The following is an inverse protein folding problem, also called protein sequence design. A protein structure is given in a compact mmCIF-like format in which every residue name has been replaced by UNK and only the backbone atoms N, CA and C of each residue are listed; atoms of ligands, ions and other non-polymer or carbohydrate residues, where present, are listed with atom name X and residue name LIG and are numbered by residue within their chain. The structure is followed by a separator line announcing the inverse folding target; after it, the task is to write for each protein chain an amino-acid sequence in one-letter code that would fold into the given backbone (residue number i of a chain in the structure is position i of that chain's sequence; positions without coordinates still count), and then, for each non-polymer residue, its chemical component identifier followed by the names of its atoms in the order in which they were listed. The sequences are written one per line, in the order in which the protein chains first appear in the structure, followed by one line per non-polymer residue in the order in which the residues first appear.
data_IF_219623276096
#
_entry.id   IF_219623276096
#
_cell.length_a   1.000
_cell.length_b   1.000
_cell.length_c   1.000
_cell.angle_alpha   90.00
_cell.angle_beta   90.00
_cell.angle_gamma   90.00
#
_symmetry.space_group_name_H-M   'P 1'
#
loop_
_entity.id
_entity.type
_entity.pdbx_description
1 polymer ?
#
# COMPACT_ATOMS: atom_id res chain seq x y z
N UNK A 1 16.50 14.39 -16.18
CA UNK A 1 16.29 15.20 -14.62
C UNK A 1 14.68 15.12 -14.63
N UNK A 2 13.84 15.48 -15.88
CA UNK A 2 12.46 15.09 -15.50
C UNK A 2 11.92 13.37 -15.14
N UNK A 3 12.62 12.77 -15.64
CA UNK A 3 12.10 11.20 -14.77
C UNK A 3 12.51 11.01 -13.56
N UNK A 4 13.88 11.36 -13.37
CA UNK A 4 14.36 11.30 -11.75
C UNK A 4 13.19 12.57 -10.75
N UNK A 5 12.87 13.52 -11.44
CA UNK A 5 11.61 13.92 -10.42
C UNK A 5 10.35 13.41 -10.28
N UNK A 6 9.84 12.84 -11.12
CA UNK A 6 8.82 12.08 -11.73
C UNK A 6 8.86 10.66 -10.28
N UNK A 7 10.09 9.72 -10.77
CA UNK A 7 9.98 8.66 -9.83
C UNK A 7 10.34 9.36 -8.20
N UNK A 8 11.16 10.35 -7.90
CA UNK A 8 11.16 11.00 -6.39
C UNK A 8 9.67 11.61 -6.15
N UNK A 9 8.64 11.97 -6.70
CA UNK A 9 7.66 12.66 -6.17
C UNK A 9 6.34 11.18 -6.04
N UNK A 10 7.01 10.39 -6.80
CA UNK A 10 5.77 8.68 -6.66
C UNK A 10 6.34 8.11 -5.20
N UNK A 11 7.86 7.91 -4.91
CA UNK A 11 8.07 7.56 -3.86
C UNK A 11 7.99 8.22 -2.67
N UNK A 12 7.91 10.05 -2.24
CA UNK A 12 7.37 10.77 -1.68
C UNK A 12 5.79 11.15 -1.56
N UNK A 13 5.13 10.29 -2.36
CA UNK A 13 3.98 10.27 -2.02
C UNK A 13 3.20 8.88 -1.16
N UNK A 14 4.09 7.81 -1.44
CA UNK A 14 4.00 6.31 -0.82
C UNK A 14 4.63 6.48 0.31
N UNK A 15 5.59 7.51 0.72
CA UNK A 15 6.06 7.39 2.04
C UNK A 15 5.15 8.30 2.82
N UNK A 16 5.07 9.73 2.14
CA UNK A 16 3.72 10.44 2.86
C UNK A 16 2.24 9.64 3.46
N UNK A 17 1.80 8.57 2.67
CA UNK A 17 0.98 8.41 3.10
C UNK A 17 1.06 7.13 4.44
N UNK A 18 2.27 6.50 3.76
CA UNK A 18 2.74 5.87 5.41
C UNK A 18 2.71 6.45 6.65
N UNK A 19 3.70 7.67 6.13
CA UNK A 19 3.95 8.41 7.90
C UNK A 19 2.34 8.83 8.34
N UNK A 20 1.63 9.55 7.58
CA UNK A 20 0.45 9.85 7.89
C UNK A 20 -0.20 8.53 8.74
N UNK A 21 -0.32 7.26 8.12
CA UNK A 21 -0.94 6.70 8.86
C UNK A 21 -0.34 6.19 9.83
N UNK A 22 1.25 6.31 10.22
CA UNK A 22 2.04 6.47 11.45
C UNK A 22 1.64 7.28 12.63
N UNK A 23 1.12 8.45 11.68
CA UNK A 23 1.07 9.88 13.12
C UNK A 23 -0.42 9.27 13.90
N UNK A 24 -1.11 8.94 12.79
CA UNK A 24 -2.95 8.30 13.27
C UNK A 24 -2.69 7.14 14.11
N UNK A 25 -1.48 6.24 14.21
CA UNK A 25 -1.68 5.07 15.75
C UNK A 25 -0.91 5.62 16.46
N UNK A 26 0.17 6.51 16.59
CA UNK A 26 0.91 6.99 17.72
C UNK A 26 -0.20 8.02 18.38
N UNK A 27 -1.05 8.32 17.73
CA UNK A 27 -1.59 9.36 18.40
C UNK A 27 -3.48 8.19 19.60
N UNK A 28 -3.09 7.42 18.68
CA UNK A 28 -4.85 5.73 19.07
C UNK A 28 -3.37 5.47 20.00
N UNK A 29 -2.11 6.09 20.65
CA UNK A 29 -1.56 5.17 21.89
C UNK A 29 -0.91 3.72 21.33
N UNK A 30 -1.14 3.53 20.09
CA UNK A 30 -0.76 2.39 19.51
C UNK A 30 0.78 2.17 18.76
N UNK A 31 1.94 2.09 19.44
CA UNK A 31 3.41 2.14 18.86
C UNK A 31 3.09 1.51 17.09
N UNK A 32 2.81 1.57 16.33
CA UNK A 32 2.78 0.59 14.61
C UNK A 32 4.14 0.83 14.12
N UNK A 33 5.12 -0.05 14.64
CA UNK A 33 6.36 -0.63 13.74
C UNK A 33 6.36 -1.51 12.90
N UNK A 34 5.01 -1.71 12.48
CA UNK A 34 4.33 -3.00 11.55
C UNK A 34 3.73 -2.24 10.66
N UNK A 35 4.17 -1.35 10.14
CA UNK A 35 3.86 -0.27 8.64
C UNK A 35 4.11 -0.96 7.42
N UNK A 36 5.37 -0.97 7.75
CA UNK A 36 6.09 -1.89 6.21
C UNK A 36 5.66 -3.13 6.16
N UNK A 37 5.10 -3.70 6.79
CA UNK A 37 4.92 -4.96 6.69
C UNK A 37 3.07 -5.09 5.93
N UNK A 38 2.42 -4.09 6.14
CA UNK A 38 0.93 -3.73 6.31
C UNK A 38 0.95 -3.39 4.79
N UNK A 39 1.98 -2.52 4.32
CA UNK A 39 2.09 -1.79 3.08
C UNK A 39 2.39 -2.65 2.18
N UNK A 40 3.38 -3.66 2.63
CA UNK A 40 3.74 -4.80 1.60
C UNK A 40 2.45 -5.80 1.32
N UNK A 41 1.46 -6.37 2.08
CA UNK A 41 0.30 -6.88 1.95
C UNK A 41 -0.58 -6.16 1.42
N UNK A 42 -0.94 -4.34 1.43
CA UNK A 42 -1.48 -4.17 0.73
C UNK A 42 -1.23 -3.44 -0.52
N UNK A 43 -0.02 -3.59 -0.73
CA UNK A 43 0.12 -3.85 -2.16
C UNK A 43 0.40 -5.14 -2.82
N UNK A 44 0.34 -5.95 -2.22
CA UNK A 44 0.06 -7.43 -3.32
C UNK A 44 -1.57 -7.39 -3.61
N UNK A 45 -1.81 -6.99 -2.27
CA UNK A 45 -3.67 -7.12 -2.40
C UNK A 45 -4.25 -6.32 -3.91
N UNK A 46 -3.77 -4.78 -3.86
CA UNK A 46 -3.73 -4.16 -4.77
C UNK A 46 -3.04 -4.68 -6.32
N UNK A 47 -2.10 -4.86 -6.27
CA UNK A 47 -1.69 -5.87 -7.66
C UNK A 47 -2.60 -7.15 -7.40
N UNK A 48 -3.18 -8.01 -6.55
CA UNK A 48 -3.48 -8.85 -7.20
C UNK A 48 -4.80 -8.46 -8.33
N UNK A 49 -5.84 -8.00 -7.77
CA UNK A 49 -6.69 -6.98 -8.38
C UNK A 49 -6.05 -6.37 -9.95
N UNK A 50 -5.09 -5.95 -10.20
CA UNK A 50 -4.71 -5.44 -11.35
C UNK A 50 -4.20 -6.79 -12.14
N UNK A 51 -4.14 -7.65 -11.56
CA UNK A 51 -3.34 -8.62 -12.47
C UNK A 51 -4.77 -9.74 -12.57
N UNK A 52 -5.71 -9.70 -12.29
CA UNK A 52 -6.80 -10.61 -12.31
C UNK A 52 -8.10 -10.18 -12.93
N UNK A 53 -8.84 -8.74 -12.80
CA UNK A 53 -9.57 -8.03 -12.93
C UNK A 53 -9.00 -7.70 -14.19
N UNK A 54 -10.66 -7.66 -15.37
CA UNK A 54 -10.29 -7.36 -16.97
C UNK A 54 -10.52 -6.06 -16.78
N UNK A 55 -9.46 -5.29 -17.85
CA UNK A 55 -9.73 -4.38 -18.32
C UNK A 55 -10.44 -3.73 -19.13
N UNK A 56 -11.50 -4.31 -19.56
CA UNK A 56 -13.12 -4.10 -20.07
C UNK A 56 -13.79 -3.17 -18.99
N UNK A 57 -13.76 -3.25 -17.62
CA UNK A 57 -14.15 -2.40 -16.49
C UNK A 57 -14.01 -0.48 -16.50
N UNK A 58 -13.05 -0.44 -16.84
CA UNK A 58 -12.77 0.88 -17.53
C UNK A 58 -12.16 1.67 -16.49
N UNK A 59 -10.93 2.78 -16.33
CA UNK A 59 -10.30 3.07 -15.78
C UNK A 59 -10.67 3.68 -14.28
N UNK A 60 -11.65 4.02 -14.32
CA UNK A 60 -11.92 5.18 -12.81
C UNK A 60 -12.53 3.44 -11.60
N UNK A 61 -13.24 2.55 -12.29
CA UNK A 61 -13.16 1.09 -11.40
C UNK A 61 -12.28 0.43 -11.23
N UNK A 62 -11.04 0.47 -11.98
CA UNK A 62 -10.07 -0.46 -11.90
C UNK A 62 -9.33 0.48 -10.67
N UNK A 63 -8.82 1.82 -10.50
CA UNK A 63 -8.48 2.58 -9.30
C UNK A 63 -8.90 2.21 -8.40
N UNK A 64 -10.54 2.96 -8.25
CA UNK A 64 -11.30 1.96 -7.09
C UNK A 64 -11.25 0.76 -6.64
N UNK A 65 -11.59 -0.03 -7.13
CA UNK A 65 -11.08 -1.78 -6.88
C UNK A 65 -9.46 -1.91 -6.41
N UNK A 66 -8.81 -1.56 -7.08
CA UNK A 66 -6.84 -1.54 -6.79
C UNK A 66 -7.31 -1.26 -5.61
N UNK A 67 -7.38 0.25 -5.18
CA UNK A 67 -7.42 0.85 -4.05
C UNK A 67 -8.31 0.10 -2.67
N UNK A 68 -9.33 -0.40 -2.85
CA UNK A 68 -10.57 -0.67 -1.59
C UNK A 68 -9.85 -2.21 -1.56
N UNK A 69 -9.24 -3.10 -2.54
CA UNK A 69 -8.41 -4.49 -2.15
C UNK A 69 -7.08 -4.16 -1.54
N UNK A 70 -6.31 -2.82 -1.66
CA UNK A 70 -5.11 -2.93 -1.05
C UNK A 70 -5.64 -2.47 0.46
N UNK A 71 -6.03 -1.68 0.63
CA UNK A 71 -7.14 -1.12 2.01
C UNK A 71 -7.86 -2.70 3.30
N UNK A 72 -8.19 -3.14 2.12
CA UNK A 72 -9.14 -4.77 2.63
C UNK A 72 -7.53 -5.52 3.46
N UNK A 73 -6.68 -5.69 2.62
CA UNK A 73 -5.93 -6.66 2.70
C UNK A 73 -4.82 -6.08 3.68
N UNK A 74 -4.44 -4.73 3.43
CA UNK A 74 -3.66 -4.13 4.80
C UNK A 74 -4.37 -4.08 6.10
N UNK A 75 -5.53 -3.73 5.74
CA UNK A 75 -6.50 -3.49 7.19
C UNK A 75 -6.92 -4.97 7.82
N UNK A 76 -7.07 -6.35 7.11
CA UNK A 76 -6.80 -7.49 7.27
C UNK A 76 -5.13 -7.82 7.94
N UNK A 77 -4.52 -7.71 7.57
CA UNK A 77 -3.06 -8.10 7.65
C UNK A 77 -2.81 -6.86 9.41
N UNK A 78 -3.57 -6.11 9.49
CA UNK A 78 -3.34 -4.85 10.53
C UNK A 78 -3.73 -5.57 11.69
N UNK A 79 -5.16 -6.71 11.94
CA UNK A 79 -5.56 -7.60 12.19
C UNK A 79 -4.58 -7.56 13.23
N UNK A 80 -3.40 -8.31 13.25
CA UNK A 80 -2.37 -9.64 13.70
C UNK A 80 -2.28 -9.04 14.41
N UNK A 81 -1.26 -7.68 14.34
CA UNK A 81 -0.58 -6.67 15.57
C UNK A 81 -2.25 -6.22 16.57
N UNK A 82 -3.23 -5.86 15.94
CA UNK A 82 -3.75 -5.52 16.97
C UNK A 82 -4.16 -6.58 18.30
N UNK A 83 -4.49 -8.00 17.61
CA UNK A 83 -5.03 -9.27 18.45
C UNK A 83 -4.03 -9.49 19.31
N UNK A 84 -2.41 -9.36 18.60
CA UNK A 84 -1.19 -9.86 19.36
C UNK A 84 -0.89 -8.72 20.58
N UNK A 85 -1.51 -7.76 20.41
CA UNK A 85 -0.79 -5.82 21.35
C UNK A 85 -2.53 -6.36 22.41
N UNK A 86 -3.82 -6.33 22.30
CA UNK A 86 -5.10 -6.36 22.59
C UNK A 86 -4.79 -7.86 23.85
N UNK A 87 -4.78 -9.05 22.87
CA UNK A 87 -5.42 -10.66 23.77
C UNK A 87 -4.21 -10.96 24.04
N UNK A 88 -2.88 -10.62 23.84
CA UNK A 88 -1.95 -11.66 23.96
C UNK A 88 -1.01 -10.47 24.74
N UNK A 89 -1.30 -9.25 25.29
CA UNK A 89 -0.15 -8.39 25.49
C UNK A 89 1.03 -8.21 25.46
N UNK A 90 1.49 -8.59 24.17
CA UNK A 90 2.59 -8.67 23.40
C UNK A 90 3.25 -7.30 23.41
N UNK A 91 4.23 -7.04 23.59
CA UNK A 91 5.13 -5.99 22.49
C UNK A 91 4.94 -5.53 21.48
N UNK A 92 4.68 -4.65 21.14
CA UNK A 92 4.14 -3.70 19.84
C UNK A 92 5.35 -3.93 19.04
N UNK A 93 6.91 -3.23 19.72
CA UNK A 93 7.32 -3.24 18.81
C UNK A 93 8.21 -4.34 18.47
N UNK A 94 8.32 -5.37 19.14
CA UNK A 94 8.29 -7.09 18.92
C UNK A 94 7.63 -7.49 17.84
N UNK A 95 6.13 -7.31 17.85
CA UNK A 95 5.35 -8.06 16.60
C UNK A 95 5.62 -6.80 15.58
N UNK A 96 5.46 -5.74 15.72
CA UNK A 96 5.43 -5.08 14.48
C UNK A 96 6.67 -5.47 13.71
N UNK A 97 8.07 -5.51 14.20
CA UNK A 97 9.00 -6.02 13.12
C UNK A 97 8.51 -7.58 12.56
N UNK A 98 8.34 -8.30 14.12
CA UNK A 98 8.09 -9.74 13.11
C UNK A 98 7.26 -9.56 12.27
N UNK A 99 6.06 -8.49 11.84
CA UNK A 99 4.99 -8.71 11.09
C UNK A 99 5.57 -8.25 9.45
N UNK A 100 6.83 -6.86 9.76
CA UNK A 100 7.48 -6.47 8.43
C UNK A 100 7.89 -7.77 8.16
N UNK A 101 8.79 -8.92 8.85
CA UNK A 101 9.23 -9.90 8.11
C UNK A 101 8.17 -10.93 7.32
N UNK A 102 7.17 -10.94 8.50
CA UNK A 102 6.29 -12.31 7.74
C UNK A 102 5.89 -11.80 6.41
N UNK A 103 5.26 -10.58 6.25
CA UNK A 103 4.67 -9.70 5.28
C UNK A 103 5.54 -9.95 3.62
N UNK A 104 7.22 -9.62 4.21
CA UNK A 104 8.03 -9.42 3.29
C UNK A 104 8.20 -11.21 2.76
N UNK A 105 8.44 -12.18 3.44
CA UNK A 105 8.91 -13.41 3.19
C UNK A 105 7.54 -13.72 2.70
N UNK A 106 6.14 -13.72 2.85
CA UNK A 106 5.03 -14.28 2.77
C UNK A 106 4.38 -13.54 1.47
N UNK A 107 4.48 -12.50 1.47
CA UNK A 107 4.58 -11.60 -0.71
C UNK A 107 5.14 -12.39 -1.15
N UNK A 108 6.11 -12.46 -1.27
CA UNK A 108 7.14 -13.14 -2.09
C UNK A 108 6.92 -14.75 -2.79
N UNK A 109 6.44 -15.48 -1.43
CA UNK A 109 6.30 -16.59 -1.46
C UNK A 109 4.97 -16.98 -2.05
N UNK A 110 3.92 -16.01 -2.04
CA UNK A 110 2.63 -15.92 -2.81
C UNK A 110 2.74 -15.66 -4.25
N UNK A 111 3.35 -14.52 -4.70
CA UNK A 111 3.58 -14.58 -5.81
C UNK A 111 4.40 -15.20 -6.41
N UNK A 112 5.23 -16.20 -5.87
CA UNK A 112 6.51 -16.91 -6.42
C UNK A 112 5.48 -18.67 -6.81
N UNK A 113 4.81 -18.94 -5.75
CA UNK A 113 3.60 -19.73 -6.01
C UNK A 113 2.46 -19.53 -6.80
N UNK A 114 1.90 -18.34 -7.19
CA UNK A 114 1.09 -18.46 -8.27
C UNK A 114 1.96 -18.33 -9.63
N UNK A 115 3.11 -17.95 -9.76
CA UNK A 115 3.74 -17.60 -10.94
C UNK A 115 4.36 -18.93 -11.22
N UNK A 116 4.47 -20.12 -10.27
CA UNK A 116 4.81 -21.13 -10.29
C UNK A 116 3.86 -22.02 -11.17
N UNK A 117 3.03 -21.93 -10.28
CA UNK A 117 1.09 -22.74 -10.63
C UNK A 117 0.87 -22.23 -12.52
N UNK A 118 1.06 -20.90 -12.47
CA UNK A 118 0.65 -20.56 -14.36
C UNK A 118 1.53 -20.65 -15.04
N UNK A 119 2.82 -21.17 -14.82
CA UNK A 119 4.01 -21.28 -15.85
C UNK A 119 3.81 -22.89 -15.75
N UNK A 120 3.75 -23.95 -15.07
CA UNK A 120 3.99 -24.81 -14.99
C UNK A 120 5.31 -25.60 -14.55
N UNK A 121 6.06 -25.09 -13.69
CA UNK A 121 6.83 -24.45 -13.40
C UNK A 121 8.01 -24.48 -13.39
N UNK A 122 8.03 -23.14 -15.01
CA UNK A 122 8.76 -22.22 -15.49
C UNK A 122 9.31 -21.13 -15.30
N UNK A 123 8.35 -20.34 -14.19
CA UNK A 123 8.57 -18.88 -13.90
C UNK A 123 8.81 -19.38 -12.46
N UNK A 124 9.83 -18.94 -11.39
CA UNK A 124 9.73 -18.97 -10.19
C UNK A 124 9.80 -17.36 -9.85
N UNK A 125 9.85 -16.29 -10.81
CA UNK A 125 9.86 -14.67 -10.58
C UNK A 125 8.92 -14.48 -9.14
N UNK A 126 9.36 -13.39 -8.41
CA UNK A 126 8.58 -13.01 -7.09
C UNK A 126 7.93 -11.56 -7.99
N UNK A 127 7.87 -11.00 -9.22
CA UNK A 127 7.44 -10.48 -10.09
C UNK A 127 5.90 -10.58 -10.25
N UNK A 128 5.17 -9.58 -10.44
CA UNK A 128 3.83 -9.84 -10.50
C UNK A 128 3.60 -9.29 -12.08
N UNK A 129 3.23 -9.62 -13.05
CA UNK A 129 3.05 -9.08 -14.39
C UNK A 129 1.72 -8.74 -14.84
N UNK A 130 1.57 -7.49 -14.88
CA UNK A 130 0.01 -6.84 -15.03
C UNK A 130 0.29 -6.27 -16.65
N UNK A 131 -0.86 -6.85 -17.28
CA UNK A 131 -0.89 -6.13 -18.58
C UNK A 131 -1.47 -4.96 -19.31
N UNK A 132 -1.54 -4.14 -18.54
CA UNK A 132 -1.88 -2.30 -18.87
C UNK A 132 -2.58 -1.89 -17.61
N UNK A 133 -1.72 -1.60 -16.42
CA UNK A 133 -2.11 -1.04 -15.70
C UNK A 133 -1.30 0.97 -15.69
N UNK A 134 0.42 0.74 -16.31
CA UNK A 134 0.86 1.94 -16.18
C UNK A 134 0.10 3.32 -16.90
N UNK A 135 -0.98 2.78 -17.36
CA UNK A 135 -1.41 4.18 -18.54
C UNK A 135 -2.52 4.75 -17.20
N UNK A 136 -3.27 3.57 -16.79
CA UNK A 136 -4.16 3.88 -16.12
C UNK A 136 -4.27 4.62 -15.27
N UNK A 137 -3.31 4.75 -14.24
CA UNK A 137 -2.53 5.62 -12.87
C UNK A 137 -1.95 7.15 -13.17
N UNK A 138 -1.45 7.27 -14.71
CA UNK A 138 -0.33 8.51 -14.80
C UNK A 138 -1.72 9.19 -15.47
N UNK A 139 -1.45 10.67 -15.11
CA UNK A 139 -2.38 11.66 -15.87
C UNK A 139 -0.83 12.43 -16.43
N UNK A 140 -1.09 12.75 -18.21
CA UNK A 140 -0.41 13.07 -18.95
C UNK A 140 -0.40 14.62 -18.81
N UNK A 141 0.32 15.40 -18.52
CA UNK A 141 0.45 16.70 -18.93
C UNK A 141 1.13 17.83 -19.43
N UNK A 142 1.56 17.44 -21.10
CA UNK A 142 2.55 17.41 -21.24
C UNK A 142 3.71 16.78 -21.62
N UNK A 143 5.31 17.19 -20.91
CA UNK A 143 6.06 15.70 -20.89
C UNK A 143 6.37 15.45 -19.12
N UNK A 144 5.52 15.68 -18.47
CA UNK A 144 5.35 15.78 -16.96
C UNK A 144 4.41 14.81 -16.85
N UNK A 145 4.67 13.47 -16.57
CA UNK A 145 3.82 12.61 -15.79
C UNK A 145 3.45 12.07 -14.41
N UNK A 146 1.93 12.78 -13.75
CA UNK A 146 1.74 12.45 -12.25
C UNK A 146 0.73 11.09 -12.55
N UNK A 147 1.13 10.91 -10.96
CA UNK A 147 0.47 9.56 -10.94
C UNK A 147 -0.69 10.44 -9.94
N UNK A 148 -2.04 9.44 -10.16
CA UNK A 148 -3.20 9.62 -8.86
C UNK A 148 -2.70 9.83 -7.62
N UNK A 149 -2.07 8.66 -7.17
CA UNK A 149 -1.36 8.64 -6.07
C UNK A 149 -1.08 10.02 -5.17
N UNK A 150 -0.30 10.11 -6.02
CA UNK A 150 0.18 11.71 -5.57
C UNK A 150 -0.66 12.83 -5.22
N UNK A 151 -1.72 13.11 -6.16
CA UNK A 151 -3.00 13.33 -5.73
C UNK A 151 -3.71 13.46 -4.84
N UNK A 152 -3.96 12.23 -4.67
CA UNK A 152 -4.76 11.47 -3.10
C UNK A 152 -3.74 11.96 -1.43
N UNK A 153 -2.13 11.52 -2.21
CA UNK A 153 -1.31 12.07 -0.90
C UNK A 153 -1.60 13.20 -0.44
N UNK A 154 -1.60 14.17 -1.62
CA UNK A 154 -1.55 15.72 -1.12
C UNK A 154 -2.83 16.31 -0.45
N UNK A 155 -4.27 15.16 -0.87
CA UNK A 155 -5.79 15.48 0.07
C UNK A 155 -5.84 15.35 1.37
N UNK A 156 -4.81 14.00 1.54
CA UNK A 156 -4.92 13.36 2.47
C UNK A 156 -3.99 14.34 4.01
N UNK A 157 -2.64 14.37 3.34
CA UNK A 157 -2.32 15.62 3.77
C UNK A 157 -2.70 16.85 4.27
N UNK A 158 -3.39 17.62 3.34
CA UNK A 158 -4.51 18.52 3.90
C UNK A 158 -5.36 18.27 4.19
N UNK A 159 -6.34 17.14 4.75
CA UNK A 159 -7.27 16.90 5.31
C UNK A 159 -6.44 16.56 6.44
N UNK A 160 -5.87 15.89 6.71
CA UNK A 160 -4.93 15.58 7.72
C UNK A 160 -5.09 16.24 9.15
N UNK A 161 -4.06 17.80 8.67
CA UNK A 161 -3.57 18.64 8.78
C UNK A 161 -4.67 19.36 9.32
N UNK A 162 -5.47 20.14 8.62
CA UNK A 162 -6.99 20.32 8.84
C UNK A 162 -7.39 20.05 10.06
N UNK A 163 -7.55 18.42 9.94
CA UNK A 163 -8.43 17.51 11.41
C UNK A 163 -7.34 17.66 12.64
N UNK A 164 -6.18 17.56 12.30
CA UNK A 164 -5.37 18.04 13.81
C UNK A 164 -4.80 19.49 14.15
N UNK A 165 -5.06 20.21 13.31
CA UNK A 165 -5.63 21.99 14.18
C UNK A 165 -6.82 21.77 14.43
N UNK A 166 -7.98 21.31 13.90
CA UNK A 166 -9.34 21.85 14.43
C UNK A 166 -9.46 20.95 16.08
N UNK A 167 -8.64 19.73 16.18
CA UNK A 167 -8.75 19.34 17.77
C UNK A 167 -7.63 19.95 18.80
N UNK A 168 -6.87 20.83 18.08
CA UNK A 168 -5.50 21.48 18.71
C UNK A 168 -6.55 22.77 19.92
N UNK A 169 -7.78 22.87 19.51
CA UNK A 169 -7.97 24.31 19.97
C UNK A 169 -9.41 23.67 20.88
N UNK A 170 -9.45 22.69 21.31
CA UNK A 170 -10.80 21.98 22.06
C UNK A 170 -9.76 21.10 23.33
#
# INVERSE_FOLDING_TARGET
MVLLLQYTLIFASVLMLVALGGCFAERSGVINIGLEGIMVIGALGGALVMKFLPVSLGAPLMVISTILAAALFGMLFSLLLAVAAINFKADQTITGTAMNMLATAGATVAVKAMNTAASGGNDVSSDISYVHSKDLFLVRLGSFEFSWFMLVAVICLVVSYVLQIGRAHV
#
